data_IF_255422763665
#
_entry.id   IF_255422763665
#
_cell.length_a   1.000
_cell.length_b   1.000
_cell.length_c   1.000
_cell.angle_alpha   90.00
_cell.angle_beta   90.00
_cell.angle_gamma   90.00
#
_symmetry.space_group_name_H-M   'P 1'
#
loop_
_entity.id
_entity.type
_entity.pdbx_description
1 polymer ?
#
# COMPACT_ATOMS: atom_id res chain seq x y z
N UNK A 1 14.72 -16.10 -1.21
CA UNK A 1 13.76 -15.61 -0.51
C UNK A 1 14.64 -14.37 -0.47
N UNK A 2 13.78 -13.14 -0.82
CA UNK A 2 13.83 -12.11 -0.70
C UNK A 2 13.08 -10.88 -0.22
N UNK A 3 13.16 -9.73 0.25
CA UNK A 3 12.71 -8.63 0.73
C UNK A 3 12.50 -7.63 -0.04
N UNK A 4 11.18 -6.82 -0.01
CA UNK A 4 11.12 -5.43 -1.07
C UNK A 4 10.27 -4.90 -0.07
N UNK A 5 10.72 -3.57 -0.26
CA UNK A 5 9.96 -2.25 0.21
C UNK A 5 9.32 -1.82 -0.63
N UNK A 6 7.83 -1.77 -0.34
CA UNK A 6 6.87 -0.85 -0.86
C UNK A 6 6.60 0.03 -0.43
N UNK A 7 7.22 1.62 -1.17
CA UNK A 7 7.04 3.19 -1.28
C UNK A 7 5.74 3.40 -1.98
N UNK A 8 5.11 4.90 -0.77
CA UNK A 8 3.52 5.44 -1.61
C UNK A 8 4.06 6.83 -1.56
N UNK A 9 4.12 7.82 -2.87
CA UNK A 9 4.58 9.16 -2.74
C UNK A 9 2.86 10.13 -3.20
N UNK A 10 2.73 10.92 -2.37
CA UNK A 10 1.55 11.54 -2.60
C UNK A 10 1.84 12.40 -3.45
N UNK A 11 2.02 12.85 -4.68
CA UNK A 11 2.07 13.94 -5.59
C UNK A 11 1.12 15.24 -5.66
N UNK A 12 -0.24 14.99 -5.19
CA UNK A 12 -1.04 15.78 -4.88
C UNK A 12 -2.26 15.43 -4.67
N UNK A 13 -2.68 15.78 -3.22
CA UNK A 13 -3.84 15.36 -2.76
C UNK A 13 -4.57 16.88 -2.04
N UNK A 14 -5.04 17.47 -2.46
CA UNK A 14 -5.67 18.55 -1.60
C UNK A 14 -6.54 17.98 -0.52
N UNK A 15 -6.46 18.47 0.77
CA UNK A 15 -7.62 18.55 1.64
C UNK A 15 -7.35 17.32 2.33
N UNK A 16 -6.25 15.81 2.51
CA UNK A 16 -5.87 15.44 2.28
C UNK A 16 -4.61 15.44 3.86
N UNK A 17 -4.88 14.53 5.19
CA UNK A 17 -3.59 14.92 5.58
C UNK A 17 -2.79 13.16 6.12
N UNK A 18 -3.96 11.97 5.96
CA UNK A 18 -3.32 10.74 6.11
C UNK A 18 -4.39 10.18 5.33
N UNK A 19 -3.49 8.68 4.78
CA UNK A 19 -3.39 7.74 4.16
C UNK A 19 -3.48 6.44 4.61
N UNK A 20 -4.14 5.17 5.56
CA UNK A 20 -3.34 4.08 6.32
C UNK A 20 -4.17 2.65 5.86
N UNK A 21 -3.56 1.62 5.70
CA UNK A 21 -4.84 0.40 5.44
C UNK A 21 -5.52 0.73 6.95
N UNK A 22 -6.89 -0.27 6.05
CA UNK A 22 -7.93 -0.13 7.77
C UNK A 22 -7.52 -0.82 8.74
N UNK A 23 -6.55 -2.13 8.51
CA UNK A 23 -6.07 -2.87 9.79
C UNK A 23 -5.32 -2.18 10.41
N UNK A 24 -4.50 -1.35 9.47
CA UNK A 24 -2.72 -0.91 9.86
C UNK A 24 -2.07 -1.42 9.09
N UNK A 25 -0.83 -1.93 9.63
CA UNK A 25 0.70 -1.99 9.82
C UNK A 25 0.35 -3.76 10.26
N UNK A 26 0.22 -3.87 11.24
CA UNK A 26 0.27 -4.85 11.91
C UNK A 26 -0.48 -6.40 12.03
N UNK A 27 -1.01 -6.17 10.38
CA UNK A 27 -1.97 -6.76 10.12
C UNK A 27 -1.49 -8.58 9.93
N UNK A 28 -2.35 -9.83 10.32
CA UNK A 28 -1.47 -10.74 10.29
C UNK A 28 -0.63 -11.00 9.27
N UNK A 29 0.62 -11.36 9.87
CA UNK A 29 1.57 -12.01 8.30
C UNK A 29 1.04 -13.30 7.35
N UNK A 30 -0.49 -13.29 6.80
CA UNK A 30 -0.79 -14.09 5.75
C UNK A 30 0.13 -14.48 4.82
N UNK A 31 0.50 -15.57 4.64
CA UNK A 31 1.24 -15.93 3.30
C UNK A 31 0.43 -16.72 2.19
N UNK A 32 0.62 -15.83 0.88
CA UNK A 32 0.21 -16.11 -0.21
C UNK A 32 1.24 -16.91 -1.07
N UNK A 33 0.56 -18.39 -1.58
CA UNK A 33 1.45 -19.18 -2.30
C UNK A 33 0.58 -19.45 -3.65
N UNK A 34 1.62 -19.37 -4.81
CA UNK A 34 1.04 -18.98 -6.37
C UNK A 34 2.05 -20.28 -6.78
N UNK A 35 1.15 -20.96 -7.84
CA UNK A 35 2.27 -21.93 -9.15
C UNK A 35 2.00 -21.11 -9.93
N UNK A 36 3.38 -20.98 -10.49
CA UNK A 36 3.97 -20.85 -12.14
C UNK A 36 2.74 -21.26 -12.94
N UNK A 37 1.98 -20.81 -13.89
CA UNK A 37 1.48 -21.58 -15.06
C UNK A 37 1.60 -22.18 -15.70
N UNK A 38 3.03 -21.79 -16.04
CA UNK A 38 4.31 -22.07 -16.96
C UNK A 38 4.93 -23.69 -16.99
N UNK A 39 5.72 -23.38 -15.33
CA UNK A 39 6.49 -23.87 -15.13
C UNK A 39 6.24 -24.65 -13.76
N UNK A 40 4.80 -24.75 -12.98
CA UNK A 40 4.37 -24.95 -11.55
C UNK A 40 5.16 -25.06 -10.58
N UNK A 41 6.17 -24.27 -10.60
CA UNK A 41 7.22 -23.59 -9.77
C UNK A 41 6.23 -22.95 -8.83
N UNK A 42 6.53 -23.47 -7.61
CA UNK A 42 5.65 -22.42 -6.61
C UNK A 42 6.66 -21.56 -6.08
N UNK A 43 5.88 -20.50 -5.30
CA UNK A 43 6.19 -19.19 -4.69
C UNK A 43 5.34 -18.63 -3.57
N UNK A 44 6.10 -17.63 -2.87
CA UNK A 44 4.93 -16.88 -2.34
C UNK A 44 5.48 -15.60 -2.09
N UNK A 45 4.03 -14.60 -1.36
CA UNK A 45 4.24 -13.55 -1.26
C UNK A 45 3.73 -13.15 0.46
N UNK A 46 4.49 -12.44 1.57
CA UNK A 46 3.83 -12.34 2.48
C UNK A 46 4.11 -11.26 3.08
N UNK A 47 3.51 -10.33 3.72
CA UNK A 47 3.74 -9.32 4.74
C UNK A 47 4.25 -9.33 5.38
N UNK A 48 5.38 -8.34 5.95
CA UNK A 48 6.13 -8.67 7.29
C UNK A 48 5.55 -7.36 8.36
N UNK A 49 4.58 -8.02 9.04
CA UNK A 49 3.78 -7.22 10.11
C UNK A 49 5.06 -6.01 10.62
N UNK A 50 4.48 -4.63 11.40
CA UNK A 50 5.22 -3.96 11.79
C UNK A 50 6.09 -2.88 11.06
N UNK A 51 6.06 -2.78 9.72
CA UNK A 51 6.85 -2.14 9.45
C UNK A 51 6.07 -1.34 8.28
N UNK A 52 6.15 -0.20 8.02
CA UNK A 52 5.32 1.18 7.37
C UNK A 52 4.90 2.11 8.40
N UNK A 53 4.65 3.14 7.28
CA UNK A 53 3.94 4.69 8.21
C UNK A 53 2.29 4.90 7.93
N UNK A 54 1.63 5.39 8.00
CA UNK A 54 0.81 6.35 7.62
C UNK A 54 0.81 7.65 7.18
N UNK A 55 0.93 7.66 5.56
CA UNK A 55 0.99 8.28 4.30
C UNK A 55 0.69 9.63 5.00
N UNK A 56 1.58 11.29 5.25
CA UNK A 56 1.57 12.28 5.90
C UNK A 56 1.75 12.79 5.06
N UNK A 57 0.82 13.93 4.72
CA UNK A 57 0.69 15.30 4.00
C UNK A 57 1.17 15.23 2.45
N UNK A 58 1.38 16.09 1.94
CA UNK A 58 1.80 15.99 0.09
C UNK A 58 2.98 16.30 0.10
N UNK A 59 3.58 15.35 -0.99
CA UNK A 59 5.00 15.26 -1.25
C UNK A 59 6.29 14.16 -0.62
N UNK A 60 5.48 13.36 0.32
CA UNK A 60 6.42 12.51 1.52
C UNK A 60 6.34 11.33 0.80
N UNK A 61 7.17 10.64 -0.07
CA UNK A 61 7.60 9.78 -0.15
C UNK A 61 7.73 8.29 1.37
N UNK A 62 6.44 7.98 1.37
CA UNK A 62 6.34 6.91 2.66
C UNK A 62 6.25 5.19 2.48
N UNK A 63 7.12 5.06 3.62
CA UNK A 63 7.14 3.78 3.61
C UNK A 63 5.88 2.82 4.12
N UNK A 64 5.21 2.09 3.31
CA UNK A 64 3.93 1.86 3.06
C UNK A 64 3.69 0.44 3.77
N UNK A 65 4.96 -0.62 2.75
CA UNK A 65 5.12 -2.08 3.62
C UNK A 65 6.53 -2.37 3.56
N UNK A 66 6.37 -3.63 3.98
CA UNK A 66 7.30 -4.88 3.74
C UNK A 66 7.07 -6.03 3.33
N UNK A 67 7.47 -6.47 2.14
CA UNK A 67 7.18 -7.72 1.34
C UNK A 67 8.46 -8.91 1.30
N UNK A 68 7.77 -10.31 1.79
CA UNK A 68 8.84 -11.24 2.07
C UNK A 68 8.28 -12.00 1.16
N UNK A 69 8.94 -12.38 -0.54
CA UNK A 69 8.92 -13.06 -1.07
C UNK A 69 9.77 -14.30 -1.90
N UNK A 70 9.46 -15.13 -2.40
CA UNK A 70 9.80 -17.07 -2.70
C UNK A 70 9.27 -16.79 -4.14
N UNK A 71 10.36 -17.13 -5.15
CA UNK A 71 10.26 -17.70 -6.42
C UNK A 71 9.85 -16.84 -7.41
N UNK A 72 9.48 -15.28 -6.88
CA UNK A 72 8.49 -13.88 -8.11
C UNK A 72 9.26 -13.09 -7.66
N UNK A 73 9.28 -12.02 -8.65
CA UNK A 73 9.84 -10.68 -8.56
C UNK A 73 8.80 -9.74 -8.54
N UNK A 74 8.44 -8.90 -7.88
CA UNK A 74 7.23 -8.15 -8.62
C UNK A 74 7.99 -6.82 -9.17
N UNK A 75 6.67 -6.51 -10.40
CA UNK A 75 6.87 -5.78 -11.59
C UNK A 75 6.14 -4.51 -11.24
N UNK A 76 5.22 -4.60 -10.66
CA UNK A 76 4.04 -3.25 -10.47
C UNK A 76 3.84 -3.52 -9.00
N UNK A 77 2.73 -2.46 -8.44
CA UNK A 77 2.45 -2.45 -7.25
C UNK A 77 0.80 -0.96 -7.49
N UNK A 78 -0.64 -1.73 -7.28
CA UNK A 78 -1.01 -0.55 -7.15
C UNK A 78 -2.33 -0.54 -6.15
N UNK A 79 -2.82 0.32 -5.65
CA UNK A 79 -3.59 0.25 -4.60
C UNK A 79 -5.10 -0.14 -5.10
N UNK A 80 -5.68 -0.98 -3.86
CA UNK A 80 -6.98 -1.44 -3.98
C UNK A 80 -7.50 -1.06 -3.31
N UNK A 81 -8.98 -1.83 -2.52
CA UNK A 81 -9.56 -1.80 -1.29
C UNK A 81 -9.14 -1.81 -0.17
N UNK A 82 -9.89 -1.15 1.02
CA UNK A 82 -9.51 -1.28 2.57
C UNK A 82 -8.65 -0.32 2.78
N UNK A 83 -8.72 0.95 2.50
CA UNK A 83 -7.92 1.88 3.00
C UNK A 83 -8.62 3.12 3.54
N UNK A 84 -7.84 3.88 4.71
CA UNK A 84 -8.63 4.51 5.58
C UNK A 84 -7.92 6.02 5.03
N UNK A 85 -8.47 7.22 4.36
CA UNK A 85 -8.43 8.80 4.33
C UNK A 85 -8.92 9.68 5.32
N UNK A 86 -7.90 10.28 5.65
CA UNK A 86 -8.50 11.59 6.49
C UNK A 86 -8.09 12.54 6.28
N UNK A 87 -9.28 13.31 6.18
CA UNK A 87 -9.13 15.13 5.32
C UNK A 87 -8.12 15.68 6.36
N UNK A 88 -7.84 17.04 6.19
CA UNK A 88 -7.85 18.22 6.94
C UNK A 88 -8.87 19.09 7.91
N UNK A 89 -9.73 18.31 7.63
CA UNK A 89 -10.86 18.68 8.95
C UNK A 89 -11.22 17.68 9.23
N UNK A 90 -10.14 17.05 9.44
CA UNK A 90 -10.61 15.31 10.47
C UNK A 90 -11.47 14.68 10.05
N UNK A 91 -11.81 14.42 9.22
CA UNK A 91 -13.03 13.82 8.64
C UNK A 91 -12.22 12.12 7.98
N UNK A 92 -12.47 11.07 8.36
CA UNK A 92 -12.22 9.74 7.54
C UNK A 92 -13.44 9.01 7.11
N UNK A 93 -12.83 8.76 6.03
CA UNK A 93 -13.49 7.90 4.90
C UNK A 93 -12.54 6.62 4.54
N UNK A 94 -13.46 5.23 4.92
CA UNK A 94 -12.84 3.80 4.28
C UNK A 94 -13.01 4.10 2.70
N UNK A 95 -12.52 3.41 1.93
CA UNK A 95 -12.20 3.63 0.60
C UNK A 95 -12.22 1.50 0.29
N UNK A 96 -13.40 1.64 -0.40
CA UNK A 96 -13.35 -0.16 -0.24
C UNK A 96 -13.94 -0.46 -1.35
N UNK A 97 -13.94 0.76 -2.65
CA UNK A 97 -14.04 0.40 -3.73
C UNK A 97 -12.18 0.22 -4.61
N UNK A 98 -12.56 -0.48 -5.72
CA UNK A 98 -10.93 -0.56 -6.04
C UNK A 98 -10.73 0.93 -7.30
N UNK A 99 -12.08 1.73 -7.01
CA UNK A 99 -11.94 2.68 -7.85
C UNK A 99 -11.27 3.95 -7.41
N UNK A 100 -10.12 4.73 -8.21
CA UNK A 100 -9.35 5.15 -7.56
C UNK A 100 -9.82 6.28 -6.90
N UNK A 101 -10.86 6.98 -6.84
CA UNK A 101 -11.95 7.95 -6.57
C UNK A 101 -12.67 7.63 -5.37
N UNK A 102 -12.23 8.06 -4.10
CA UNK A 102 -13.05 8.29 -2.92
C UNK A 102 -14.17 9.64 -3.04
N UNK A 103 -15.27 9.18 -2.65
CA UNK A 103 -16.73 10.31 -2.78
C UNK A 103 -16.76 10.56 -1.21
N UNK A 104 -17.33 11.77 -0.77
CA UNK A 104 -18.33 12.50 0.06
C UNK A 104 -19.29 11.73 0.01
N UNK A 105 -19.87 11.80 1.98
CA UNK A 105 -21.59 11.69 1.74
C UNK A 105 -22.55 12.62 0.81
N UNK A 106 -21.83 13.89 0.59
CA UNK A 106 -22.24 14.79 -0.01
C UNK A 106 -22.13 14.23 -2.08
N UNK A 107 -21.62 13.32 -2.57
CA UNK A 107 -21.00 13.12 -3.51
C UNK A 107 -19.88 13.24 -4.17
N UNK A 108 -19.21 14.45 -3.25
CA UNK A 108 -18.35 14.83 -4.05
C UNK A 108 -17.20 13.99 -4.20
N UNK A 109 -16.26 14.07 -4.78
CA UNK A 109 -15.14 13.66 -4.89
C UNK A 109 -14.39 13.92 -3.87
N UNK A 110 -13.51 13.27 -2.62
CA UNK A 110 -12.59 13.72 -1.97
C UNK A 110 -11.54 13.33 -2.20
N UNK A 111 -10.69 12.98 -2.99
CA UNK A 111 -9.72 11.80 -2.96
C UNK A 111 -9.77 10.96 -4.43
N UNK A 112 -8.19 11.67 -5.46
CA UNK A 112 -8.13 10.75 -6.40
C UNK A 112 -6.39 9.94 -6.20
N UNK A 113 -6.51 8.88 -6.06
CA UNK A 113 -5.79 7.60 -5.30
C UNK A 113 -4.98 7.41 -6.73
N UNK A 114 -5.44 7.76 -7.88
CA UNK A 114 -4.50 7.90 -9.28
C UNK A 114 -3.28 8.98 -8.87
N UNK A 115 -3.40 9.38 -7.76
CA UNK A 115 -2.19 10.79 -7.80
C UNK A 115 -1.26 9.75 -7.10
N UNK A 116 -1.39 9.00 -6.72
CA UNK A 116 -0.22 7.92 -5.92
C UNK A 116 0.52 6.97 -6.73
N UNK A 117 2.31 7.77 -6.14
CA UNK A 117 2.68 6.94 -6.71
C UNK A 117 3.42 5.89 -6.26
N UNK A 118 3.77 4.42 -7.25
CA UNK A 118 3.95 3.59 -6.49
C UNK A 118 5.74 3.00 -6.57
N UNK A 119 6.55 2.80 -5.41
CA UNK A 119 7.32 2.15 -6.43
C UNK A 119 8.14 1.05 -5.43
N UNK A 120 8.09 -0.15 -5.88
CA UNK A 120 9.06 -1.44 -4.94
C UNK A 120 10.39 -1.35 -4.93
N UNK A 121 11.18 -1.39 -4.19
CA UNK A 121 12.52 -1.48 -4.02
C UNK A 121 12.98 -3.35 -3.05
N UNK A 122 13.94 -3.77 -4.14
CA UNK A 122 14.63 -4.71 -3.13
C UNK A 122 15.47 -4.59 -2.43
N UNK A 123 15.04 -5.10 -1.08
CA UNK A 123 16.19 -4.61 0.02
C UNK A 123 17.05 -5.64 0.67
N UNK A 124 18.01 -5.20 1.44
CA UNK A 124 18.88 -6.58 2.19
C UNK A 124 17.47 -6.75 3.73
N UNK A 125 18.16 -7.90 4.43
CA UNK A 125 17.05 -7.92 5.26
C UNK A 125 18.12 -7.32 6.54
N UNK A 126 19.29 -6.87 6.67
CA UNK A 126 19.89 -5.99 7.12
C UNK A 126 19.16 -4.57 7.35
N UNK A 127 18.82 -4.09 6.22
CA UNK A 127 18.04 -2.53 5.80
C UNK A 127 16.76 -2.62 6.39
N UNK A 128 16.07 -3.47 6.93
CA UNK A 128 14.78 -3.15 7.74
C UNK A 128 14.90 -2.30 8.44
N UNK A 129 13.93 -1.51 8.34
CA UNK A 129 13.94 0.10 9.30
C UNK A 129 13.72 -0.27 10.79
#
# INVERSE_FOLDING_TARGET
MAYYALFVEVVEMEGIIRLQPVRGFDATATAYFFACKNCSALGSVALLPGYGKPLDSMGEKGLAMILKISGYVPIDCHMVCDWIVTKVSGESFHVNDAGSRVYGTDGKEVVNLNKLKFSVNKIKKFDLP
#
